data_IF_901237436331
#
_entry.id   IF_901237436331
#
_cell.length_a   1.000
_cell.length_b   1.000
_cell.length_c   1.000
_cell.angle_alpha   90.00
_cell.angle_beta   90.00
_cell.angle_gamma   90.00
#
_symmetry.space_group_name_H-M   'P 1'
#
loop_
_entity.id
_entity.type
_entity.pdbx_description
1 polymer ?
#
# COMPACT_ATOMS: atom_id res chain seq x y z
N UNK A 1 -14.05 4.45 9.87
CA UNK A 1 -12.88 4.79 10.00
C UNK A 1 -12.45 3.40 8.75
N UNK A 2 -11.18 3.70 8.01
CA UNK A 2 -10.96 2.38 7.23
C UNK A 2 -9.75 1.49 8.00
N UNK A 3 -9.80 0.54 7.83
CA UNK A 3 -8.69 -0.76 8.18
C UNK A 3 -7.64 -0.91 6.60
N UNK A 4 -6.67 -0.50 6.24
CA UNK A 4 -5.61 -0.98 5.33
C UNK A 4 -5.32 -2.57 5.46
N UNK A 5 -5.85 -3.64 4.90
CA UNK A 5 -5.78 -4.59 5.20
C UNK A 5 -4.73 -5.25 4.73
N UNK A 6 -4.22 -5.05 3.43
CA UNK A 6 -3.33 -5.64 2.33
C UNK A 6 -3.03 -4.47 1.51
N UNK A 7 -1.17 -4.25 1.31
CA UNK A 7 -1.26 -3.37 0.44
C UNK A 7 -0.25 -4.48 -0.45
N UNK A 8 -0.56 -4.98 -1.79
CA UNK A 8 0.30 -4.92 -2.62
C UNK A 8 0.51 -4.26 -3.85
N UNK A 9 2.03 -4.48 -3.85
CA UNK A 9 3.03 -3.55 -5.20
C UNK A 9 3.51 -4.69 -5.97
N UNK A 10 3.14 -4.69 -7.25
CA UNK A 10 3.73 -5.56 -8.24
C UNK A 10 4.36 -4.32 -8.97
N UNK A 11 5.78 -4.45 -9.78
CA UNK A 11 6.88 -4.14 -10.08
C UNK A 11 6.71 -4.60 -11.73
N UNK A 12 6.39 -4.50 -12.89
CA UNK A 12 6.89 -5.35 -14.16
C UNK A 12 7.65 -4.71 -15.04
N UNK A 13 8.38 -4.85 -15.41
CA UNK A 13 10.10 -4.35 -16.39
C UNK A 13 8.84 -4.08 -18.26
N UNK A 14 9.29 -3.69 -18.43
CA UNK A 14 9.15 -2.88 -20.20
C UNK A 14 10.10 -3.48 -21.06
N UNK A 15 11.00 -4.32 -20.16
CA UNK A 15 11.85 -4.89 -21.46
C UNK A 15 12.12 -6.63 -21.08
N UNK A 16 12.92 -7.11 -22.06
CA UNK A 16 13.45 -8.43 -22.27
C UNK A 16 14.30 -8.66 -21.02
N UNK A 17 13.64 -10.18 -20.67
CA UNK A 17 14.03 -10.93 -19.41
C UNK A 17 15.44 -10.80 -19.63
N UNK A 18 16.23 -11.32 -18.63
CA UNK A 18 17.89 -11.65 -18.12
C UNK A 18 18.17 -10.23 -18.07
N UNK A 19 17.58 -8.76 -18.18
CA UNK A 19 18.41 -7.66 -18.16
C UNK A 19 18.98 -7.18 -16.60
N UNK A 20 19.95 -7.41 -16.19
CA UNK A 20 20.53 -6.68 -14.70
C UNK A 20 19.73 -5.51 -14.17
N UNK A 21 18.61 -5.13 -13.44
CA UNK A 21 17.64 -4.02 -13.49
C UNK A 21 17.70 -3.36 -11.97
N UNK A 22 18.57 -3.42 -11.20
CA UNK A 22 18.40 -3.44 -9.64
C UNK A 22 17.16 -2.38 -9.60
N UNK A 23 16.18 -2.35 -9.09
CA UNK A 23 15.33 -1.04 -8.03
C UNK A 23 15.61 -1.21 -6.56
N UNK A 24 15.59 0.45 -6.11
CA UNK A 24 15.92 0.07 -4.94
C UNK A 24 14.02 1.53 -4.33
N UNK A 25 13.89 -0.20 -3.18
CA UNK A 25 12.37 0.23 -2.93
C UNK A 25 12.07 0.75 -1.87
N UNK A 26 11.17 1.66 -1.24
CA UNK A 26 10.53 1.59 0.22
C UNK A 26 9.13 1.75 0.35
N UNK A 27 8.68 1.40 1.19
CA UNK A 27 7.60 1.57 1.75
C UNK A 27 7.24 2.43 2.89
N UNK A 28 7.02 3.39 3.13
CA UNK A 28 7.42 4.29 4.22
C UNK A 28 5.70 4.75 4.69
N UNK A 29 5.42 4.84 6.14
CA UNK A 29 4.77 5.63 6.60
C UNK A 29 5.17 6.42 6.98
N UNK A 30 4.62 7.53 6.44
CA UNK A 30 4.92 9.01 6.92
C UNK A 30 4.72 9.71 8.19
N UNK A 31 4.12 8.93 8.67
CA UNK A 31 3.44 9.01 10.29
C UNK A 31 5.07 9.23 10.93
N UNK A 32 5.69 8.13 10.83
CA UNK A 32 7.03 7.89 11.88
C UNK A 32 8.38 8.60 11.60
N UNK A 33 8.64 9.40 12.34
CA UNK A 33 9.88 10.55 12.38
C UNK A 33 11.37 10.07 12.44
N UNK A 34 11.58 8.43 12.66
CA UNK A 34 12.85 8.11 12.93
C UNK A 34 12.24 6.97 11.92
N UNK A 35 13.19 6.92 10.47
CA UNK A 35 13.09 5.76 9.85
C UNK A 35 14.18 4.88 9.24
N UNK A 36 13.76 3.46 9.55
CA UNK A 36 15.27 2.53 8.69
C UNK A 36 14.09 1.90 8.06
N UNK A 37 13.74 1.80 6.78
CA UNK A 37 13.14 0.67 5.46
C UNK A 37 13.43 1.34 4.81
N UNK A 38 14.34 0.27 4.13
CA UNK A 38 14.80 0.11 2.28
C UNK A 38 14.68 -1.25 1.74
N UNK A 39 13.60 -1.73 0.82
CA UNK A 39 13.50 -2.87 0.50
C UNK A 39 14.16 -3.00 -1.17
N UNK A 40 15.20 -3.79 -0.88
CA UNK A 40 15.90 -3.89 -2.31
C UNK A 40 15.21 -4.55 -3.11
N UNK A 41 15.33 -4.22 -4.85
CA UNK A 41 14.57 -5.82 -5.71
C UNK A 41 15.34 -5.10 -7.07
N UNK A 42 15.15 -6.66 -7.88
CA UNK A 42 15.49 -6.75 -8.83
C UNK A 42 15.04 -6.97 -10.24
N UNK A 43 15.00 -6.56 -11.29
CA UNK A 43 14.05 -6.05 -12.54
C UNK A 43 14.58 -7.61 -13.81
N UNK A 44 15.56 -8.25 -13.39
CA UNK A 44 16.04 -8.65 -14.21
C UNK A 44 15.06 -10.18 -14.38
N UNK A 45 14.05 -10.64 -13.26
CA UNK A 45 12.65 -11.64 -13.46
C UNK A 45 11.71 -11.39 -14.03
N UNK A 46 11.43 -9.87 -15.01
CA UNK A 46 10.45 -9.37 -15.47
C UNK A 46 9.34 -8.70 -14.00
N UNK A 47 9.25 -9.78 -13.14
CA UNK A 47 8.28 -9.32 -12.42
C UNK A 47 8.91 -8.96 -10.80
N UNK A 48 8.48 -8.11 -9.83
CA UNK A 48 8.60 -7.99 -8.44
C UNK A 48 7.08 -7.88 -8.04
N UNK A 49 6.98 -8.93 -7.35
CA UNK A 49 5.89 -8.48 -6.25
C UNK A 49 6.01 -8.54 -4.37
N UNK A 50 5.56 -7.73 -4.28
CA UNK A 50 5.62 -7.72 -2.37
C UNK A 50 4.24 -7.25 -1.94
N UNK A 51 4.09 -7.47 -0.60
CA UNK A 51 2.79 -7.74 -0.21
C UNK A 51 3.15 -6.77 1.39
N UNK A 52 2.71 -6.10 2.16
CA UNK A 52 2.97 -5.39 2.87
C UNK A 52 1.43 -5.01 3.62
N UNK A 53 1.33 -5.37 5.31
CA UNK A 53 0.35 -5.31 6.23
C UNK A 53 0.25 -4.29 6.99
N UNK A 54 -0.41 -3.10 6.97
CA UNK A 54 0.20 -1.64 7.69
C UNK A 54 -0.30 -2.30 9.61
N UNK A 55 -1.54 -2.84 9.13
CA UNK A 55 -2.10 -3.59 10.85
C UNK A 55 -2.68 -2.41 11.42
N UNK A 56 -2.65 -1.26 10.71
CA UNK A 56 -3.51 0.03 11.16
C UNK A 56 -4.77 0.58 10.69
N UNK A 57 -5.39 1.49 11.84
CA UNK A 57 -6.40 2.06 10.99
C UNK A 57 -6.32 3.44 10.67
N UNK A 58 -6.97 4.00 10.03
CA UNK A 58 -7.40 5.15 9.33
C UNK A 58 -8.32 5.73 9.41
N UNK A 59 -8.20 7.31 10.22
CA UNK A 59 -9.56 8.00 10.29
C UNK A 59 -9.78 8.62 8.76
N UNK A 60 -10.82 8.36 8.55
CA UNK A 60 -11.50 9.06 7.07
C UNK A 60 -11.27 10.35 7.26
N UNK A 61 -11.61 11.28 8.64
CA UNK A 61 -11.77 12.69 8.71
C UNK A 61 -10.20 13.06 8.72
N UNK A 62 -8.96 12.38 8.46
CA UNK A 62 -7.87 12.49 8.92
C UNK A 62 -7.28 13.70 7.29
N UNK A 63 -6.83 14.96 7.50
CA UNK A 63 -6.74 15.68 6.50
C UNK A 63 -5.33 15.12 5.79
N UNK A 64 -4.70 14.23 6.23
CA UNK A 64 -3.04 13.78 5.86
C UNK A 64 -3.04 12.52 5.03
N UNK A 65 -4.67 12.06 4.82
CA UNK A 65 -4.82 10.60 4.58
C UNK A 65 -4.02 9.96 3.05
N UNK A 66 -3.33 11.00 2.31
CA UNK A 66 -2.33 11.23 1.42
C UNK A 66 -1.03 11.05 1.83
N UNK A 67 -0.83 11.39 3.42
CA UNK A 67 0.43 11.07 3.36
C UNK A 67 0.80 9.94 4.87
N UNK A 68 -0.04 8.87 4.51
CA UNK A 68 -0.03 7.98 5.73
C UNK A 68 0.97 6.66 4.79
N UNK A 69 0.87 6.29 3.63
CA UNK A 69 1.55 5.26 3.05
C UNK A 69 2.46 6.22 2.15
N UNK A 70 3.55 5.86 1.75
CA UNK A 70 4.20 6.81 0.64
C UNK A 70 5.23 5.41 0.00
N UNK A 71 5.44 5.22 -1.13
CA UNK A 71 5.96 4.27 -1.71
C UNK A 71 7.06 5.01 -2.63
N UNK A 72 8.27 4.97 -2.31
CA UNK A 72 9.44 5.61 -2.90
C UNK A 72 9.91 4.94 -3.74
N UNK A 73 10.80 4.97 -5.04
CA UNK A 73 11.24 4.28 -5.99
C UNK A 73 12.05 4.34 -6.70
N UNK A 74 13.29 4.28 -6.68
CA UNK A 74 15.15 4.61 -7.73
C UNK A 74 15.12 3.91 -8.55
N UNK A 75 15.59 3.46 -9.95
CA UNK A 75 15.57 2.57 -10.91
C UNK A 75 16.84 3.16 -10.96
N UNK A 76 17.95 2.19 -10.93
CA UNK A 76 19.89 2.80 -10.95
C UNK A 76 20.11 2.52 -12.10
N UNK A 77 19.23 2.13 -13.18
CA UNK A 77 19.93 1.94 -14.86
C UNK A 77 19.28 3.65 -15.68
N UNK A 78 19.88 3.93 -15.36
CA UNK A 78 19.61 5.45 -16.47
C UNK A 78 19.26 6.00 -17.49
N UNK A 79 20.48 4.95 -18.02
CA UNK A 79 21.01 4.80 -19.56
C UNK A 79 20.49 3.72 -20.22
N UNK A 80 19.44 2.88 -19.66
CA UNK A 80 18.41 1.67 -19.75
C UNK A 80 17.92 1.47 -21.61
N UNK A 81 17.08 3.02 -21.58
CA UNK A 81 16.24 3.79 -22.42
C UNK A 81 16.48 4.83 -22.57
N UNK A 82 15.55 5.64 -24.06
CA UNK A 82 15.36 7.00 -24.41
C UNK A 82 14.80 7.97 -23.60
N UNK A 83 14.98 8.46 -23.53
CA UNK A 83 14.09 9.81 -22.41
C UNK A 83 12.91 9.55 -23.03
N UNK A 84 11.80 9.93 -22.03
CA UNK A 84 10.69 9.63 -22.50
C UNK A 84 9.94 7.78 -22.34
N UNK A 85 11.38 6.96 -22.30
CA UNK A 85 10.50 5.61 -22.17
C UNK A 85 10.21 4.74 -20.78
N UNK A 86 9.40 4.01 -20.57
CA UNK A 86 8.79 3.79 -19.43
C UNK A 86 9.51 2.40 -19.15
N UNK A 87 10.51 1.69 -18.34
CA UNK A 87 11.42 0.72 -18.21
C UNK A 87 10.68 0.00 -17.27
N UNK A 88 9.64 0.56 -16.42
CA UNK A 88 8.75 -0.86 -15.50
C UNK A 88 7.46 0.10 -15.33
N UNK A 89 6.51 -0.38 -14.77
CA UNK A 89 4.91 -0.46 -14.73
C UNK A 89 5.12 -0.55 -13.09
N UNK A 90 4.28 -0.24 -12.00
CA UNK A 90 3.43 -0.01 -11.32
C UNK A 90 2.25 -0.52 -10.79
N UNK A 91 1.80 -1.64 -10.26
CA UNK A 91 0.67 -1.82 -9.75
C UNK A 91 -0.10 -1.91 -8.26
N UNK A 92 -0.64 -0.86 -7.89
CA UNK A 92 -1.20 -1.41 -6.45
C UNK A 92 -1.98 -1.74 -6.89
N UNK A 93 -2.11 -2.66 -5.25
CA UNK A 93 -3.71 -3.55 -5.27
C UNK A 93 -3.55 -3.31 -4.03
N UNK A 94 -5.05 -2.92 -2.93
CA UNK A 94 -5.66 -2.38 -1.50
C UNK A 94 -6.38 -3.27 -1.58
N UNK A 95 -6.40 -3.76 -0.22
CA UNK A 95 -7.42 -4.69 0.31
C UNK A 95 -8.02 -3.65 1.49
N UNK A 96 -8.65 -3.13 1.44
CA UNK A 96 -9.46 -2.38 2.50
C UNK A 96 -10.90 -2.74 3.25
N UNK A 97 -11.16 -2.55 4.15
CA UNK A 97 -12.04 -2.78 5.30
C UNK A 97 -13.00 -1.27 5.90
N UNK A 98 -14.26 -1.19 5.25
CA UNK A 98 -14.66 -0.18 6.35
C UNK A 98 -15.74 -0.36 7.03
N UNK A 99 -15.21 0.21 8.46
CA UNK A 99 -16.20 -0.05 9.41
C UNK A 99 -16.85 1.58 9.82
N UNK A 100 -18.03 1.39 9.64
CA UNK A 100 -19.09 2.19 10.47
C UNK A 100 -19.66 1.76 10.98
N UNK A 101 -19.09 1.44 12.70
CA UNK A 101 -19.90 0.83 13.78
C UNK A 101 -20.51 2.20 14.70
N UNK A 102 -22.46 2.01 13.80
CA UNK A 102 -23.26 2.22 15.09
C UNK A 102 -24.42 0.68 14.97
N UNK A 103 -23.69 0.43 16.19
CA UNK A 103 -24.25 -0.90 16.86
C UNK A 103 -25.11 0.17 17.97
N UNK A 104 -26.27 -0.07 17.47
CA UNK A 104 -27.39 0.25 19.10
C UNK A 104 -27.55 -1.16 19.14
N UNK A 105 -26.80 -1.33 20.60
CA UNK A 105 -27.49 -3.09 21.05
C UNK A 105 -28.90 -2.21 22.14
N UNK A 106 -30.18 -1.72 21.17
CA UNK A 106 -30.96 -1.79 21.83
C UNK A 106 -31.59 -3.06 22.37
N UNK A 107 -31.06 -3.94 23.31
CA UNK A 107 -31.37 -4.32 24.52
C UNK A 107 -31.96 -4.20 25.04
N UNK A 108 -33.07 -4.00 25.88
CA UNK A 108 -33.99 -4.18 26.77
C UNK A 108 -34.64 -2.78 27.11
N UNK A 109 -35.87 -2.67 26.89
CA UNK A 109 -36.77 -1.63 27.83
C UNK A 109 -37.97 -2.55 27.44
N UNK A 110 -38.27 -4.00 29.09
CA UNK A 110 -39.58 -4.18 28.76
C UNK A 110 -40.73 -3.54 28.84
N UNK A 111 -42.05 -3.96 28.37
CA UNK A 111 -42.98 -3.98 28.96
C UNK A 111 -44.10 -4.85 28.45
N UNK A 112 -44.15 -6.34 29.58
CA UNK A 112 -44.91 -6.88 29.14
C UNK A 112 -46.45 -6.16 30.19
N UNK A 113 -47.80 -5.84 29.03
CA UNK A 113 -48.80 -5.45 29.43
C UNK A 113 -49.73 -6.63 29.26
N UNK A 114 -50.04 -7.69 30.25
CA UNK A 114 -51.34 -8.39 30.52
C UNK A 114 -52.07 -7.32 31.28
N UNK A 115 -53.37 -6.69 31.61
CA UNK A 115 -54.28 -6.70 31.82
C UNK A 115 -55.65 -6.39 31.25
#
# INVERSE_FOLDING_TARGET
MVHIGAVKILITSQFQEGINSPIKMALIDDRIKHRQDCILGNLAYQKFMFSFYPKFALDLKSTKLNKVLSFIHHFERSDLMNPGDKPFTITYLIGYALTNSHHSIDYIKRRIHRT
#
